data_IF_902246618715
#
_entry.id   IF_902246618715
#
_cell.length_a   1.000
_cell.length_b   1.000
_cell.length_c   1.000
_cell.angle_alpha   90.00
_cell.angle_beta   90.00
_cell.angle_gamma   90.00
#
_symmetry.space_group_name_H-M   'P 1'
#
loop_
_entity.id
_entity.type
_entity.pdbx_description
1 polymer ?
#
# COMPACT_ATOMS: atom_id res chain seq x y z
N UNK A 1 10.43 6.90 -10.57
CA UNK A 1 10.09 6.37 -11.71
C UNK A 1 11.29 6.81 -12.74
N UNK A 2 12.37 7.94 -12.59
CA UNK A 2 13.39 8.30 -13.62
C UNK A 2 14.43 7.46 -13.14
N UNK A 3 14.49 6.84 -12.53
CA UNK A 3 15.66 5.44 -12.52
C UNK A 3 15.07 4.38 -13.06
N UNK A 4 13.99 4.08 -12.90
CA UNK A 4 13.18 2.96 -13.35
C UNK A 4 12.85 2.60 -14.61
N UNK A 5 12.69 3.94 -15.24
CA UNK A 5 12.80 4.51 -16.89
C UNK A 5 13.94 3.83 -17.36
N UNK A 6 15.30 4.41 -16.77
CA UNK A 6 16.70 4.54 -17.12
C UNK A 6 17.02 2.78 -17.23
N UNK A 7 16.41 2.28 -16.63
CA UNK A 7 16.83 0.85 -15.99
C UNK A 7 15.99 0.24 -16.92
N UNK A 8 14.77 0.05 -17.27
CA UNK A 8 13.82 -0.28 -19.19
C UNK A 8 14.67 -0.13 -19.94
N UNK A 9 15.26 1.01 -20.14
CA UNK A 9 16.00 1.20 -21.56
C UNK A 9 17.80 0.77 -21.19
N UNK A 10 17.88 0.37 -20.60
CA UNK A 10 19.00 -0.41 -20.26
C UNK A 10 19.00 -2.18 -20.66
N UNK A 11 17.56 -2.80 -20.35
CA UNK A 11 17.08 -3.77 -20.63
C UNK A 11 16.88 -4.00 -21.76
N UNK A 12 16.24 -2.90 -22.75
CA UNK A 12 15.74 -3.10 -23.79
C UNK A 12 17.38 -3.08 -25.12
N UNK A 13 18.61 -1.90 -24.47
CA UNK A 13 19.75 -1.92 -25.24
C UNK A 13 19.94 -3.44 -25.30
N UNK A 14 20.24 -3.70 -24.06
CA UNK A 14 20.68 -5.72 -23.72
C UNK A 14 20.32 -6.76 -24.76
N UNK A 15 18.96 -6.44 -25.59
CA UNK A 15 17.97 -7.23 -25.98
C UNK A 15 17.44 -8.67 -25.68
N UNK A 16 16.91 -7.86 -24.37
CA UNK A 16 16.09 -9.28 -23.46
C UNK A 16 15.01 -9.63 -24.23
N UNK A 17 14.32 -10.60 -24.43
CA UNK A 17 13.16 -10.76 -24.88
C UNK A 17 12.08 -11.27 -23.77
N UNK A 18 12.00 -10.42 -22.94
CA UNK A 18 10.95 -10.39 -21.73
C UNK A 18 11.03 -9.41 -20.48
N UNK A 19 10.30 -7.88 -20.32
CA UNK A 19 10.38 -7.92 -19.17
C UNK A 19 9.67 -7.64 -18.23
N UNK A 20 9.79 -8.00 -17.02
CA UNK A 20 8.88 -7.97 -15.96
C UNK A 20 8.78 -6.72 -15.27
N UNK A 21 7.89 -5.51 -14.98
CA UNK A 21 7.87 -4.74 -14.25
C UNK A 21 7.18 -4.41 -12.93
N UNK A 22 7.49 -4.38 -11.62
CA UNK A 22 6.64 -3.65 -10.66
C UNK A 22 6.48 -2.25 -11.06
N UNK A 23 5.18 -1.55 -11.62
CA UNK A 23 5.80 -0.11 -11.97
C UNK A 23 5.62 0.94 -11.08
N UNK A 24 6.34 1.85 -10.17
CA UNK A 24 6.46 2.73 -9.75
C UNK A 24 5.70 3.69 -10.02
N UNK A 25 4.91 3.86 -11.20
CA UNK A 25 4.12 5.05 -11.95
C UNK A 25 3.03 4.13 -12.83
N UNK A 26 1.85 4.24 -12.85
CA UNK A 26 1.14 3.44 -13.78
C UNK A 26 1.17 4.11 -15.53
N UNK A 27 1.64 5.22 -15.53
CA UNK A 27 1.49 6.59 -16.50
C UNK A 27 2.96 7.10 -16.87
N UNK A 28 3.91 7.40 -16.15
CA UNK A 28 5.53 7.82 -16.25
C UNK A 28 6.30 6.85 -17.18
N UNK A 29 5.78 5.97 -16.72
CA UNK A 29 6.93 4.86 -17.70
C UNK A 29 6.41 4.02 -18.84
N UNK A 30 4.79 4.56 -19.56
CA UNK A 30 4.10 4.20 -21.05
C UNK A 30 5.46 4.74 -21.83
N UNK A 31 6.39 5.52 -21.85
CA UNK A 31 6.77 6.05 -23.47
C UNK A 31 8.22 4.63 -23.28
N UNK A 32 8.69 4.14 -22.34
CA UNK A 32 9.82 3.50 -21.87
C UNK A 32 9.16 1.89 -22.23
N UNK A 33 7.98 1.54 -21.75
CA UNK A 33 7.18 0.20 -21.89
C UNK A 33 6.82 0.04 -23.85
N UNK A 34 6.29 1.27 -24.04
CA UNK A 34 6.17 1.46 -25.46
C UNK A 34 7.38 0.98 -26.33
N UNK A 35 8.74 1.58 -26.44
CA UNK A 35 9.88 1.09 -26.93
C UNK A 35 10.09 0.19 -26.69
N UNK A 36 10.23 -0.92 -25.22
CA UNK A 36 10.37 -2.24 -25.14
C UNK A 36 9.24 -3.16 -26.54
N UNK A 37 7.63 -3.20 -26.25
CA UNK A 37 6.97 -3.51 -26.94
C UNK A 37 7.30 -3.56 -28.81
N UNK A 38 7.94 -2.04 -29.19
CA UNK A 38 8.54 -1.87 -30.62
C UNK A 38 9.27 -2.37 -30.76
N UNK A 39 10.39 -2.61 -30.16
CA UNK A 39 11.65 -3.48 -29.97
C UNK A 39 11.22 -5.19 -30.28
N UNK A 40 9.91 -5.52 -29.84
CA UNK A 40 9.40 -6.94 -30.24
C UNK A 40 9.50 -7.78 -28.61
N UNK A 41 9.77 -6.81 -27.47
CA UNK A 41 10.28 -7.39 -25.96
C UNK A 41 8.70 -7.72 -25.25
N UNK A 42 8.38 -8.90 -24.56
CA UNK A 42 7.53 -9.02 -23.98
C UNK A 42 7.62 -8.27 -22.82
N UNK A 43 6.28 -7.50 -22.68
CA UNK A 43 6.17 -7.03 -20.83
C UNK A 43 4.93 -7.09 -21.02
N UNK A 44 5.39 -7.23 -19.16
CA UNK A 44 4.46 -7.84 -18.24
C UNK A 44 4.27 -7.12 -17.08
N UNK A 45 3.46 -6.16 -16.52
CA UNK A 45 3.46 -5.65 -15.04
C UNK A 45 2.73 -6.55 -14.60
N UNK A 46 2.85 -6.05 -13.01
CA UNK A 46 2.11 -7.16 -11.96
C UNK A 46 2.73 -6.29 -11.19
N UNK A 47 1.42 -6.17 -9.57
CA UNK A 47 1.31 -5.22 -8.64
C UNK A 47 1.17 -3.76 -8.80
N UNK A 48 2.20 -2.80 -8.84
CA UNK A 48 2.26 -1.59 -9.59
C UNK A 48 1.89 -1.89 -10.85
N UNK A 49 1.01 -1.63 -12.01
CA UNK A 49 0.81 -1.92 -13.17
C UNK A 49 1.22 -0.62 -14.10
N UNK A 50 0.88 -1.08 -15.50
CA UNK A 50 1.70 0.45 -16.36
C UNK A 50 0.20 0.58 -16.90
N UNK A 51 -0.42 1.48 -17.74
CA UNK A 51 -1.41 1.69 -18.29
C UNK A 51 -1.07 1.73 -20.41
N UNK A 52 0.20 1.44 -20.37
CA UNK A 52 0.73 1.25 -21.71
C UNK A 52 -0.23 0.10 -22.43
N UNK A 53 -0.86 0.08 -23.47
CA UNK A 53 -2.08 -0.99 -24.06
C UNK A 53 -1.27 -2.15 -24.15
N UNK A 54 -0.07 -2.58 -24.88
CA UNK A 54 0.97 -3.09 -24.84
C UNK A 54 1.20 -4.22 -23.99
N UNK A 55 1.07 -4.09 -22.98
CA UNK A 55 2.36 -4.20 -21.84
C UNK A 55 0.68 -5.60 -21.17
N UNK A 56 1.16 -6.93 -20.84
CA UNK A 56 0.02 -7.34 -19.94
C UNK A 56 0.15 -7.01 -18.75
N UNK A 57 -0.85 -7.36 -18.13
CA UNK A 57 -0.97 -6.57 -16.40
C UNK A 57 -1.68 -7.73 -15.75
N UNK A 58 -1.16 -7.91 -14.87
CA UNK A 58 -1.31 -9.18 -13.62
C UNK A 58 -1.71 -7.66 -12.21
N UNK A 59 -3.33 -7.48 -12.96
CA UNK A 59 -3.59 -6.49 -11.80
C UNK A 59 -4.11 -7.07 -10.65
N UNK A 60 -4.38 -6.23 -9.14
CA UNK A 60 -5.13 -5.81 -8.34
C UNK A 60 -5.70 -5.11 -7.99
N UNK A 61 -6.86 -5.07 -7.63
CA UNK A 61 -7.81 -4.01 -7.28
C UNK A 61 -7.53 -3.77 -6.14
N UNK A 62 -6.58 -2.42 -5.83
CA UNK A 62 -5.78 -1.57 -4.40
C UNK A 62 -6.72 -0.90 -3.70
N UNK A 63 -7.70 0.03 -4.37
CA UNK A 63 -8.79 0.49 -3.57
C UNK A 63 -10.01 -0.63 -2.98
N UNK A 64 -10.01 -1.43 -3.99
CA UNK A 64 -11.28 -2.74 -3.54
C UNK A 64 -10.39 -3.27 -1.98
N UNK A 65 -9.00 -3.38 -2.09
CA UNK A 65 -8.75 -4.29 -0.70
C UNK A 65 -8.45 -3.13 0.13
N UNK A 66 -8.00 -2.02 0.24
CA UNK A 66 -8.27 -0.87 1.21
C UNK A 66 -9.46 -0.66 1.44
N UNK A 67 -10.46 -0.75 0.72
CA UNK A 67 -11.59 -0.33 1.40
C UNK A 67 -12.62 -2.34 2.02
N UNK A 68 -11.81 -3.27 1.42
CA UNK A 68 -12.50 -4.34 2.26
C UNK A 68 -12.02 -4.86 4.11
N UNK A 69 -10.85 -3.81 3.82
CA UNK A 69 -10.39 -3.13 5.68
C UNK A 69 -11.54 -3.35 6.53
N UNK A 70 -12.47 -1.85 5.98
CA UNK A 70 -13.17 -0.89 6.86
C UNK A 70 -14.49 -1.69 6.86
N UNK A 71 -14.88 -2.67 5.47
CA UNK A 71 -16.05 -3.34 5.30
C UNK A 71 -15.76 -4.70 6.18
N UNK A 72 -14.81 -5.20 6.60
CA UNK A 72 -14.43 -5.87 7.92
C UNK A 72 -14.61 -5.34 9.20
N UNK A 73 -13.85 -4.43 9.62
CA UNK A 73 -14.20 -3.32 10.95
C UNK A 73 -15.32 -3.21 11.01
N UNK A 74 -16.50 -2.88 10.01
CA UNK A 74 -17.69 -2.41 10.33
C UNK A 74 -18.56 -3.94 10.92
N UNK A 75 -18.19 -4.99 10.40
CA UNK A 75 -19.13 -6.54 10.63
C UNK A 75 -18.38 -6.82 11.73
N UNK A 76 -17.49 -6.27 11.99
CA UNK A 76 -16.76 -6.74 13.29
C UNK A 76 -17.13 -5.89 14.91
N UNK A 77 -16.84 -4.19 14.16
CA UNK A 77 -16.89 -3.73 15.60
C UNK A 77 -18.12 -2.51 15.05
N UNK A 78 -19.52 -2.93 14.90
CA UNK A 78 -20.76 -2.15 14.63
C UNK A 78 -20.82 -1.01 15.18
N UNK A 79 -20.31 -1.01 16.57
CA UNK A 79 -19.90 0.51 17.27
C UNK A 79 -18.95 1.08 16.85
N UNK A 80 -18.03 0.64 15.82
CA UNK A 80 -16.88 1.92 15.22
C UNK A 80 -16.14 2.32 15.99
N UNK A 81 -15.41 3.50 16.18
CA UNK A 81 -14.30 3.88 16.75
C UNK A 81 -13.24 4.86 16.13
N UNK A 82 -12.14 5.01 16.66
CA UNK A 82 -11.09 5.69 16.41
C UNK A 82 -9.94 4.89 15.43
N UNK A 83 -9.57 4.74 14.12
CA UNK A 83 -8.79 4.33 13.27
C UNK A 83 -7.72 4.98 13.47
N UNK A 84 -6.18 4.47 13.29
CA UNK A 84 -4.88 4.42 12.82
C UNK A 84 -4.95 3.93 11.42
N UNK A 85 -4.39 5.14 10.73
CA UNK A 85 -4.16 4.40 9.08
C UNK A 85 -2.36 3.80 9.16
N UNK A 86 -2.21 3.05 8.38
CA UNK A 86 -0.34 3.28 8.08
C UNK A 86 -0.52 2.83 6.77
N UNK A 87 0.27 3.81 5.79
CA UNK A 87 0.22 4.01 4.70
C UNK A 87 1.69 3.46 4.35
N UNK A 88 1.94 2.98 3.17
CA UNK A 88 2.85 2.23 2.56
C UNK A 88 3.77 3.49 2.06
N UNK A 89 4.88 3.19 1.12
CA UNK A 89 5.69 4.82 0.61
C UNK A 89 5.23 5.25 0.14
N UNK A 90 5.26 6.66 0.63
CA UNK A 90 5.21 8.03 0.10
C UNK A 90 5.38 7.77 -1.55
N UNK A 91 4.32 8.70 -2.67
CA UNK A 91 4.12 8.49 -3.95
C UNK A 91 4.24 7.96 -4.55
N UNK A 92 3.82 6.40 -3.95
CA UNK A 92 3.76 5.48 -5.01
C UNK A 92 2.22 4.67 -5.64
N UNK A 93 1.95 4.67 -6.21
CA UNK A 93 0.96 4.28 -6.93
C UNK A 93 -0.38 3.07 -5.73
N UNK A 94 0.18 2.45 -5.58
CA UNK A 94 -0.50 1.25 -4.49
C UNK A 94 -0.31 1.78 -3.77
N UNK A 95 0.28 2.86 -2.55
CA UNK A 95 -0.20 3.36 -1.55
C UNK A 95 -1.11 4.15 -1.73
N UNK A 96 -1.35 5.11 -2.43
CA UNK A 96 -2.54 6.06 -2.64
C UNK A 96 -3.61 5.14 -3.17
N UNK A 97 -3.57 4.28 -4.16
CA UNK A 97 -4.94 3.72 -3.78
C UNK A 97 -5.56 2.83 -3.28
N UNK A 98 -4.77 2.26 -2.07
CA UNK A 98 -5.16 1.48 -0.77
C UNK A 98 -5.65 2.53 0.24
N UNK A 99 -4.75 3.96 0.34
CA UNK A 99 -5.19 4.70 1.30
C UNK A 99 -6.47 5.24 0.56
N UNK A 100 -6.70 5.39 -0.77
CA UNK A 100 -7.88 6.20 -1.08
C UNK A 100 -9.69 4.96 -1.01
N UNK A 101 -8.99 3.86 -0.79
CA UNK A 101 -10.36 2.73 -0.89
C UNK A 101 -10.74 2.52 0.54
N UNK A 102 -9.36 3.13 1.69
CA UNK A 102 -9.73 3.07 2.63
C UNK A 102 -10.70 4.23 3.20
N UNK A 103 -10.26 5.42 3.04
CA UNK A 103 -10.66 6.77 3.15
C UNK A 103 -12.13 7.02 2.70
N UNK A 104 -12.70 6.09 1.65
CA UNK A 104 -13.97 5.99 0.48
C UNK A 104 -15.18 5.61 1.04
N UNK A 105 -14.26 4.33 2.25
CA UNK A 105 -15.28 3.61 2.83
C UNK A 105 -15.66 3.69 4.05
N UNK A 106 -14.53 4.53 4.75
CA UNK A 106 -14.61 5.18 6.31
C UNK A 106 -15.71 6.42 5.84
N UNK A 107 -15.89 7.03 4.86
CA UNK A 107 -16.97 7.93 4.72
C UNK A 107 -18.70 7.23 4.59
N UNK A 108 -18.74 5.93 4.06
CA UNK A 108 -19.82 5.63 4.44
C UNK A 108 -20.03 5.09 5.35
N UNK A 109 -19.06 4.87 6.39
CA UNK A 109 -19.51 3.68 7.56
C UNK A 109 -19.07 4.94 9.19
N UNK A 110 -20.01 5.72 9.41
CA UNK A 110 -19.36 7.56 10.12
C UNK A 110 -19.71 7.04 11.27
N UNK A 111 -19.49 6.00 11.66
CA UNK A 111 -19.12 5.55 12.93
C UNK A 111 -17.62 4.76 13.18
N UNK A 112 -17.04 5.14 12.05
CA UNK A 112 -15.43 5.16 12.21
C UNK A 112 -14.68 6.61 11.99
N UNK A 113 -13.51 6.87 12.57
CA UNK A 113 -12.90 8.06 11.84
C UNK A 113 -11.23 7.85 11.92
N UNK A 114 -10.77 8.05 11.12
CA UNK A 114 -9.07 8.21 10.68
C UNK A 114 -8.63 9.58 11.78
N UNK A 115 -7.74 9.08 12.74
CA UNK A 115 -7.54 10.50 13.62
C UNK A 115 -5.96 10.40 13.51
N UNK A 116 -5.36 9.68 12.95
CA UNK A 116 -3.71 9.66 12.66
C UNK A 116 -3.38 8.77 11.56
N UNK A 117 -2.76 9.41 10.40
CA UNK A 117 -1.95 8.53 9.80
C UNK A 117 -0.73 8.32 9.59
N UNK A 118 0.26 7.86 9.66
CA UNK A 118 1.30 7.26 8.93
C UNK A 118 2.29 6.51 7.81
N UNK A 119 3.63 6.87 7.66
CA UNK A 119 3.75 6.37 6.46
C UNK A 119 4.70 5.03 7.54
N UNK A 120 4.40 3.97 6.95
CA UNK A 120 4.93 2.17 7.61
C UNK A 120 5.98 1.99 6.29
N UNK A 121 6.51 2.51 5.18
CA UNK A 121 6.95 1.85 4.17
C UNK A 121 6.74 0.49 3.70
N UNK A 122 6.05 -0.34 4.15
CA UNK A 122 5.10 -1.61 4.35
C UNK A 122 6.86 -2.13 4.86
N UNK A 123 7.39 -1.67 5.98
CA UNK A 123 8.60 -2.16 7.01
C UNK A 123 7.98 -2.03 8.40
N UNK A 124 8.19 -3.42 8.87
CA UNK A 124 7.79 -3.21 10.84
C UNK A 124 8.48 -2.47 11.17
N UNK A 125 9.67 -2.01 11.70
CA UNK A 125 10.68 -1.08 12.22
C UNK A 125 10.33 0.30 11.61
N UNK A 126 9.99 0.63 10.13
CA UNK A 126 9.69 2.44 9.56
C UNK A 126 8.37 2.35 10.57
N UNK A 127 7.20 1.28 10.00
CA UNK A 127 6.13 1.63 11.23
C UNK A 127 5.77 1.78 12.84
N UNK A 128 6.67 0.76 13.21
CA UNK A 128 6.83 0.36 14.81
C UNK A 128 7.38 2.09 14.93
N UNK A 129 8.48 3.02 14.66
CA UNK A 129 9.23 4.30 14.84
C UNK A 129 8.09 5.80 14.65
N UNK A 130 7.45 5.12 13.62
CA UNK A 130 6.24 6.10 13.01
C UNK A 130 5.45 6.17 13.90
N UNK A 131 4.62 5.28 14.45
CA UNK A 131 3.63 5.25 15.07
C UNK A 131 3.73 5.85 16.87
N UNK A 132 5.14 5.03 17.10
CA UNK A 132 5.58 5.27 18.53
C UNK A 132 5.62 6.97 18.69
N UNK A 133 5.87 7.70 17.25
CA UNK A 133 5.92 9.16 17.40
C UNK A 133 4.90 10.00 17.25
N UNK A 134 3.34 9.35 16.80
CA UNK A 134 2.53 10.03 16.84
C UNK A 134 1.88 9.55 18.04
N UNK A 135 1.77 8.68 18.66
CA UNK A 135 1.03 7.90 19.75
C UNK A 135 0.40 8.78 20.78
N UNK A 136 1.36 9.30 21.58
CA UNK A 136 1.39 9.97 22.42
C UNK A 136 0.17 11.33 22.63
N UNK A 137 0.20 11.55 20.84
CA UNK A 137 -0.73 12.55 20.83
C UNK A 137 -2.52 12.11 20.37
N UNK A 138 -2.66 10.71 20.33
CA UNK A 138 -3.32 10.68 19.86
C UNK A 138 -4.95 9.91 20.90
N UNK A 139 -5.98 9.89 20.46
CA UNK A 139 -7.06 9.13 21.49
C UNK A 139 -6.88 7.54 21.76
N UNK A 140 -8.20 6.81 22.17
CA UNK A 140 -7.58 5.64 21.94
C UNK A 140 -7.86 5.43 20.90
N UNK A 141 -7.27 3.91 20.52
CA UNK A 141 -6.89 3.52 18.94
C UNK A 141 -7.95 2.47 19.14
N UNK A 142 -9.04 2.15 18.50
CA UNK A 142 -10.31 0.72 18.11
C UNK A 142 -9.34 -0.54 17.52
N UNK A 143 -8.93 0.45 16.16
CA UNK A 143 -8.11 -0.52 14.62
C UNK A 143 -7.35 0.25 14.35
N UNK A 144 -6.26 -0.66 13.95
CA UNK A 144 -5.18 -0.06 13.09
C UNK A 144 -5.39 -0.61 11.73
N UNK A 145 -5.43 0.22 10.49
CA UNK A 145 -5.84 -0.41 8.97
C UNK A 145 -4.32 -0.47 8.05
N UNK A 146 -3.81 -1.49 7.79
CA UNK A 146 -2.43 -1.40 6.93
C UNK A 146 -2.44 -1.72 5.78
N UNK A 147 -1.29 -1.35 4.84
CA UNK A 147 -0.96 -1.66 3.90
C UNK A 147 -0.15 -3.50 3.69
N UNK A 148 0.17 -3.58 4.74
CA UNK A 148 0.82 -4.73 4.74
C UNK A 148 1.71 -4.83 4.96
N UNK A 149 2.97 -5.97 5.54
CA UNK A 149 4.62 -5.57 6.30
C UNK A 149 4.64 -4.83 7.09
N UNK A 150 3.76 -3.98 8.11
CA UNK A 150 3.75 -2.91 8.87
C UNK A 150 2.87 -3.42 10.28
N UNK A 151 1.56 -4.07 10.51
CA UNK A 151 1.23 -4.72 11.62
C UNK A 151 1.55 -5.10 12.84
N UNK A 152 2.68 -5.89 12.58
CA UNK A 152 4.03 -6.50 13.51
C UNK A 152 4.18 -4.99 14.38
N UNK A 153 4.94 -4.27 13.23
CA UNK A 153 5.47 -2.92 14.27
C UNK A 153 4.72 -2.20 14.65
N UNK A 154 3.55 -1.77 14.70
CA UNK A 154 2.32 -1.33 15.18
C UNK A 154 1.60 -1.78 16.60
N UNK A 155 2.12 -2.84 16.64
CA UNK A 155 1.85 -3.79 17.59
C UNK A 155 2.75 -3.34 18.66
N UNK A 156 4.02 -3.64 18.06
CA UNK A 156 5.08 -3.75 19.23
C UNK A 156 5.21 -2.29 19.60
N UNK A 157 4.57 -1.08 18.86
CA UNK A 157 4.46 0.34 19.69
C UNK A 157 3.61 0.42 20.39
N UNK A 158 2.46 0.21 20.29
CA UNK A 158 1.16 0.17 21.39
C UNK A 158 1.58 -0.93 22.90
N UNK A 159 2.51 -1.69 22.53
CA UNK A 159 3.31 -2.94 23.70
C UNK A 159 3.89 -1.83 24.15
N UNK A 160 5.54 -0.91 24.03
CA UNK A 160 6.22 -0.04 24.45
C UNK A 160 5.69 1.05 24.57
N UNK A 161 4.51 1.95 24.22
CA UNK A 161 3.93 2.84 25.03
C UNK A 161 2.75 2.61 26.29
N UNK A 162 2.56 1.00 26.76
CA UNK A 162 1.88 0.65 27.45
C UNK A 162 0.44 0.97 27.32
N UNK A 163 0.15 0.93 25.98
CA UNK A 163 -1.64 0.91 25.16
C UNK A 163 -2.01 -0.24 25.28
N UNK A 164 -3.07 -0.39 25.30
CA UNK A 164 -4.09 -1.61 25.01
C UNK A 164 -4.03 -1.79 23.21
N UNK A 165 -3.24 -3.07 22.74
CA UNK A 165 -3.03 -3.01 21.54
C UNK A 165 -4.72 -3.29 20.84
N UNK A 166 -4.65 -2.64 20.28
CA UNK A 166 -5.68 -2.43 18.91
C UNK A 166 -6.10 -3.40 18.13
N UNK A 167 -7.66 -3.73 17.31
CA UNK A 167 -7.65 -4.52 16.10
C UNK A 167 -6.42 -3.91 14.90
N UNK A 168 -5.81 -4.94 14.63
CA UNK A 168 -4.73 -4.53 13.37
C UNK A 168 -4.89 -5.10 12.34
N UNK A 169 -5.90 -4.83 11.37
CA UNK A 169 -5.91 -5.53 10.14
C UNK A 169 -4.51 -5.65 9.59
N UNK A 170 -3.97 -6.85 9.63
CA UNK A 170 -2.79 -6.84 9.01
C UNK A 170 -2.85 -7.58 7.36
N UNK A 171 -2.06 -7.11 6.39
CA UNK A 171 -1.53 -7.59 5.24
C UNK A 171 -1.79 -9.17 4.91
N UNK A 172 -0.84 -9.91 3.94
CA UNK A 172 -1.59 -10.95 3.47
C UNK A 172 0.36 -11.47 3.42
N UNK A 173 1.19 -10.97 4.14
CA UNK A 173 2.81 -11.20 4.22
C UNK A 173 2.75 -12.17 5.03
N UNK A 174 3.51 -13.23 5.16
CA UNK A 174 3.99 -14.48 5.82
C UNK A 174 4.76 -14.23 7.30
N UNK A 175 4.98 -12.80 7.07
CA UNK A 175 5.79 -11.98 8.60
C UNK A 175 5.36 -11.76 9.12
N UNK A 176 3.73 -11.42 9.08
CA UNK A 176 2.46 -10.75 9.72
C UNK A 176 1.70 -12.30 10.21
N UNK A 177 2.00 -13.35 9.92
CA UNK A 177 0.75 -14.45 10.18
C UNK A 177 1.14 -15.41 11.04
#
# INVERSE_FOLDING_TARGET
VTEQAAQIQNLILQGYNAIVVNAASPDALNGVIKQACDAGIIVVSFDGIVTEPCAWRIAVDFEKMGASEVEYLAKKMPEGGNLLEIRGLAGVFVDDAISKGINEEVKKNPQFKIVGSVHGDWAQEVAQKAVAGILPSLPEIKAVVTQGGDGYGAAHAFAAAGRPTPTIIMGNRQDEL
#
